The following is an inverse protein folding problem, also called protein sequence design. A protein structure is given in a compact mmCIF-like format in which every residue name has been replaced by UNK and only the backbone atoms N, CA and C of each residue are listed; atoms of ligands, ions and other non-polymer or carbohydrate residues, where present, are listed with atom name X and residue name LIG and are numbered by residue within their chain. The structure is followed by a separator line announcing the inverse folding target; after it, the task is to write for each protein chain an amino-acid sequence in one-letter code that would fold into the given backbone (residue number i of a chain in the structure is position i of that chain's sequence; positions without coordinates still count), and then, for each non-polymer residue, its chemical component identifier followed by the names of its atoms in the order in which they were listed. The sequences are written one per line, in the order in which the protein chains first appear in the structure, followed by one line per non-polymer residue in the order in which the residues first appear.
data_IF_172433233615
#
_entry.id   IF_172433233615
#
_cell.length_a   1.000
_cell.length_b   1.000
_cell.length_c   1.000
_cell.angle_alpha   90.00
_cell.angle_beta   90.00
_cell.angle_gamma   90.00
#
_symmetry.space_group_name_H-M   'P 1'
#
loop_
_entity.id
_entity.type
_entity.pdbx_description
1 polymer ?
#
# COMPACT_ATOMS: atom_id res chain seq x y z
N UNK A 1 -21.87 2.95 19.01
CA UNK A 1 -21.74 2.40 18.08
C UNK A 1 -20.08 2.31 17.62
N UNK A 2 -19.56 1.68 17.34
CA UNK A 2 -18.23 1.27 16.94
C UNK A 2 -17.69 2.14 15.84
N UNK A 3 -17.09 3.05 15.59
CA UNK A 3 -17.05 3.68 14.16
C UNK A 3 -15.78 2.87 13.55
N UNK A 4 -16.63 1.82 12.38
CA UNK A 4 -15.64 1.30 11.39
C UNK A 4 -15.03 2.19 11.09
N UNK A 5 -13.37 3.09 11.57
CA UNK A 5 -12.55 3.52 10.80
C UNK A 5 -12.37 2.81 9.11
N UNK A 6 -13.24 3.22 8.45
CA UNK A 6 -12.77 2.83 7.02
C UNK A 6 -11.49 3.57 6.40
N UNK A 7 -10.13 2.54 6.18
CA UNK A 7 -9.18 2.95 5.98
C UNK A 7 -9.06 3.17 4.38
N UNK A 8 -8.67 4.27 4.09
CA UNK A 8 -8.94 4.58 2.49
C UNK A 8 -7.24 4.56 2.01
N UNK A 9 -7.19 3.73 0.82
CA UNK A 9 -5.36 3.57 0.48
C UNK A 9 -5.82 3.92 -1.01
N UNK A 10 -5.18 4.93 -1.49
CA UNK A 10 -4.91 5.07 -2.93
C UNK A 10 -3.52 4.10 -3.36
N UNK A 11 -3.51 3.23 -4.04
CA UNK A 11 -2.87 2.75 -5.24
C UNK A 11 -2.70 3.45 -6.55
N UNK A 12 -1.10 3.52 -6.68
CA UNK A 12 -0.93 4.31 -8.48
C UNK A 12 0.33 3.00 -9.00
N UNK A 13 0.29 2.53 -9.95
CA UNK A 13 0.85 1.76 -10.93
C UNK A 13 1.27 2.54 -11.87
N UNK A 14 2.46 2.52 -12.02
CA UNK A 14 2.91 3.09 -13.21
C UNK A 14 4.14 2.40 -13.72
N UNK A 15 4.27 2.85 -15.19
CA UNK A 15 5.72 2.32 -16.01
C UNK A 15 6.60 3.45 -16.03
N UNK A 16 7.92 3.10 -16.01
CA UNK A 16 8.90 3.94 -15.62
C UNK A 16 9.89 3.23 -16.40
N UNK A 17 10.16 4.29 -17.87
CA UNK A 17 11.36 3.75 -18.59
C UNK A 17 12.67 4.54 -17.95
N UNK A 18 13.61 3.36 -17.69
CA UNK A 18 15.12 3.54 -17.39
C UNK A 18 16.04 3.38 -18.01
N UNK A 19 17.47 3.95 -18.33
CA UNK A 19 18.31 3.33 -18.84
C UNK A 19 18.87 2.40 -19.07
N UNK A 20 18.45 1.02 -18.16
CA UNK A 20 18.48 0.12 -18.22
C UNK A 20 17.26 -0.93 -19.03
N UNK A 21 16.37 -0.41 -19.36
CA UNK A 21 14.90 -1.09 -19.87
C UNK A 21 13.72 -0.14 -18.94
N UNK A 22 12.75 -1.30 -18.64
CA UNK A 22 11.57 -0.83 -18.12
C UNK A 22 11.62 -1.13 -16.78
N UNK A 23 10.45 -0.96 -16.13
CA UNK A 23 10.02 -1.21 -14.67
C UNK A 23 9.33 -0.66 -14.81
N UNK A 24 8.16 -1.87 -13.95
CA UNK A 24 7.12 -0.93 -13.19
C UNK A 24 7.31 -0.51 -11.33
N UNK A 25 6.58 0.34 -11.26
CA UNK A 25 6.93 1.31 -10.40
C UNK A 25 5.40 0.85 -9.69
N UNK A 26 5.66 1.30 -8.21
CA UNK A 26 3.84 1.64 -7.36
C UNK A 26 4.21 2.12 -6.03
N UNK A 27 2.99 3.14 -5.90
CA UNK A 27 2.94 4.08 -4.78
C UNK A 27 1.75 3.25 -4.13
N UNK A 28 1.52 3.76 -2.28
CA UNK A 28 0.52 3.48 -1.68
C UNK A 28 0.59 4.80 -0.78
N UNK A 29 -0.59 5.40 -0.90
CA UNK A 29 -0.95 6.47 -0.02
C UNK A 29 -2.35 6.21 0.78
N UNK A 30 -2.33 6.66 2.41
CA UNK A 30 -2.79 6.69 3.05
C UNK A 30 -2.94 8.75 3.52
N UNK A 31 -3.98 9.03 3.37
CA UNK A 31 -3.90 10.90 3.91
C UNK A 31 -2.63 11.52 2.82
N UNK A 32 -1.67 11.88 4.04
CA UNK A 32 -0.29 12.47 3.82
C UNK A 32 1.01 11.69 3.45
N UNK A 33 0.84 10.54 4.01
CA UNK A 33 1.68 9.18 4.14
C UNK A 33 1.58 8.65 2.63
N UNK A 34 3.07 8.59 2.10
CA UNK A 34 2.86 8.19 0.90
C UNK A 34 4.66 6.82 0.75
N UNK A 35 4.02 5.49 0.55
CA UNK A 35 5.02 4.52 0.73
C UNK A 35 5.58 4.06 -0.83
N UNK A 36 6.73 4.02 -1.56
CA UNK A 36 7.15 4.05 -3.16
C UNK A 36 7.35 2.52 -2.94
N UNK A 37 7.06 1.46 -3.75
CA UNK A 37 7.59 0.25 -4.07
C UNK A 37 8.17 0.53 -5.15
N UNK A 38 9.67 -0.31 -5.24
CA UNK A 38 10.22 -0.78 -6.55
C UNK A 38 9.82 -2.16 -7.13
N UNK A 39 9.34 -3.15 -6.42
CA UNK A 39 9.09 -4.58 -6.82
C UNK A 39 7.47 -4.30 -6.30
N UNK A 40 6.42 -5.44 -6.81
CA UNK A 40 4.83 -6.00 -6.95
C UNK A 40 5.02 -6.59 -5.62
N UNK A 41 5.87 -7.48 -5.29
CA UNK A 41 5.78 -8.09 -4.26
C UNK A 41 6.24 -7.38 -3.01
N UNK A 42 6.70 -6.00 -2.64
CA UNK A 42 6.69 -5.54 -1.90
C UNK A 42 5.47 -4.53 -1.59
N UNK A 43 5.19 -4.42 -2.23
CA UNK A 43 3.52 -3.71 -2.57
C UNK A 43 2.13 -4.49 -1.52
N UNK A 44 2.41 -5.73 -2.11
CA UNK A 44 1.38 -7.18 -1.62
C UNK A 44 1.71 -7.46 -0.35
N UNK A 45 2.82 -7.29 0.25
CA UNK A 45 3.67 -7.47 1.39
C UNK A 45 3.08 -6.45 2.41
N UNK A 46 3.61 -5.25 1.68
CA UNK A 46 3.02 -4.11 2.57
C UNK A 46 1.23 -4.16 2.62
N UNK A 47 0.63 -4.39 1.94
CA UNK A 47 -0.64 -4.34 2.18
C UNK A 47 -1.55 -5.42 3.25
N UNK A 48 -1.00 -6.52 2.51
CA UNK A 48 -1.02 -7.49 3.67
C UNK A 48 -1.40 -7.38 5.28
N UNK A 49 0.35 -6.51 5.47
CA UNK A 49 0.49 -6.17 7.05
C UNK A 49 -0.58 -5.66 7.44
N UNK A 50 -0.97 -4.60 6.54
CA UNK A 50 -2.13 -3.49 6.93
C UNK A 50 -3.38 -4.08 7.25
N UNK A 51 -4.22 -5.35 6.34
CA UNK A 51 -4.88 -5.42 6.38
C UNK A 51 -4.70 -6.37 8.07
N UNK A 52 -3.54 -7.41 8.22
CA UNK A 52 -3.75 -7.86 9.75
C UNK A 52 -3.34 -6.74 10.87
N UNK A 53 -3.04 -5.72 10.74
CA UNK A 53 -2.73 -4.94 11.77
C UNK A 53 -4.13 -4.19 12.31
N UNK A 54 -5.04 -3.96 11.21
CA UNK A 54 -6.48 -3.30 11.48
C UNK A 54 -6.98 -4.93 12.41
N UNK A 55 -6.99 -5.76 12.31
CA UNK A 55 -7.60 -6.93 12.23
C UNK A 55 -7.28 -7.41 13.85
N UNK A 56 -6.38 -6.70 14.78
CA UNK A 56 -5.44 -7.15 15.76
C UNK A 56 -5.85 -5.82 16.54
N UNK A 57 -6.46 -4.51 15.87
CA UNK A 57 -6.65 -3.46 17.23
C UNK A 57 -8.20 -3.59 17.29
N UNK A 58 -8.95 -4.54 17.03
CA UNK A 58 -10.07 -4.68 17.65
C UNK A 58 -9.83 -5.46 18.86
N UNK A 59 -10.48 -5.11 19.79
CA UNK A 59 -10.53 -6.00 21.26
C UNK A 59 -11.83 -6.39 20.91
N UNK A 60 -11.87 -7.96 21.42
CA UNK A 60 -13.24 -9.00 21.46
C UNK A 60 -14.00 -8.33 22.88
#
# INVERSE_FOLDING_TARGET
MAATSTQIYVVRIWYEPTPEGVVWRASVSQGEERHYFAELSALIAFLQQEMETESEERPQ
#
